data_IF_517108624400
#
_entry.id   IF_517108624400
#
_cell.length_a   1.000
_cell.length_b   1.000
_cell.length_c   1.000
_cell.angle_alpha   90.00
_cell.angle_beta   90.00
_cell.angle_gamma   90.00
#
_symmetry.space_group_name_H-M   'P 1'
#
loop_
_entity.id
_entity.type
_entity.pdbx_description
1 polymer ?
#
# COMPACT_ATOMS: atom_id res chain seq x y z
N UNK A 1 -25.66 -15.57 -46.97
CA UNK A 1 -24.26 -16.47 -46.21
C UNK A 1 -23.97 -15.14 -44.89
N UNK A 2 -24.71 -15.75 -43.94
CA UNK A 2 -23.80 -15.58 -42.50
C UNK A 2 -22.88 -16.19 -42.06
N UNK A 3 -21.61 -15.56 -41.38
CA UNK A 3 -20.34 -16.47 -40.79
C UNK A 3 -20.57 -15.94 -39.73
N UNK A 4 -20.79 -17.45 -39.04
CA UNK A 4 -21.13 -16.99 -37.05
C UNK A 4 -19.48 -16.85 -36.46
N UNK A 5 -19.43 -15.79 -36.10
CA UNK A 5 -18.61 -15.17 -34.92
C UNK A 5 -18.80 -16.39 -33.54
N UNK A 6 -17.98 -17.30 -33.60
CA UNK A 6 -17.79 -18.14 -32.56
C UNK A 6 -17.17 -17.21 -30.99
N UNK A 7 -18.25 -16.91 -29.74
CA UNK A 7 -17.12 -16.22 -28.98
C UNK A 7 -16.37 -17.41 -28.04
N UNK A 8 -15.52 -17.30 -28.04
CA UNK A 8 -14.42 -18.02 -26.50
C UNK A 8 -15.18 -17.65 -25.12
N UNK A 9 -16.33 -18.08 -24.79
CA UNK A 9 -16.15 -18.13 -23.55
C UNK A 9 -15.10 -18.77 -22.54
N UNK A 10 -14.33 -17.92 -22.22
CA UNK A 10 -13.20 -18.00 -21.07
C UNK A 10 -13.71 -18.05 -19.28
N UNK A 11 -13.94 -20.03 -19.42
CA UNK A 11 -14.14 -20.23 -17.93
C UNK A 11 -13.55 -19.60 -16.92
N UNK A 12 -14.27 -18.94 -16.22
CA UNK A 12 -13.07 -18.70 -14.82
C UNK A 12 -13.20 -19.43 -13.90
N UNK A 13 -12.17 -20.44 -13.77
CA UNK A 13 -12.51 -21.61 -12.91
C UNK A 13 -12.16 -20.88 -11.44
N UNK A 14 -13.23 -20.67 -10.86
CA UNK A 14 -13.20 -19.99 -9.35
C UNK A 14 -12.81 -21.15 -8.69
N UNK A 15 -10.88 -20.37 -7.96
CA UNK A 15 -9.92 -20.81 -6.87
C UNK A 15 -10.61 -20.52 -5.51
N UNK A 16 -11.15 -21.36 -4.89
CA UNK A 16 -11.83 -21.38 -3.61
C UNK A 16 -10.80 -20.32 -2.33
N UNK A 17 -11.58 -19.37 -2.22
CA UNK A 17 -11.98 -18.51 -1.14
C UNK A 17 -11.46 -18.97 0.25
N UNK A 18 -10.57 -20.21 0.29
CA UNK A 18 -10.56 -20.90 1.98
C UNK A 18 -9.01 -20.62 2.36
N UNK A 19 -7.91 -20.32 2.11
CA UNK A 19 -6.96 -19.73 2.33
C UNK A 19 -6.53 -18.48 2.69
N UNK A 20 -7.21 -17.46 2.99
CA UNK A 20 -7.02 -16.06 3.41
C UNK A 20 -6.82 -16.08 4.84
N UNK A 21 -6.98 -17.05 5.50
CA UNK A 21 -6.90 -16.12 6.99
C UNK A 21 -5.86 -17.27 8.39
N UNK A 22 -4.33 -17.32 7.51
CA UNK A 22 -3.53 -17.48 8.09
C UNK A 22 -2.59 -16.44 8.07
N UNK A 23 -2.45 -15.19 8.26
CA UNK A 23 -1.41 -14.18 8.65
C UNK A 23 -0.75 -14.12 9.70
N UNK A 24 0.19 -15.36 9.38
CA UNK A 24 1.35 -15.48 10.80
C UNK A 24 1.96 -13.96 11.05
N UNK A 25 2.27 -13.58 12.13
CA UNK A 25 3.27 -12.99 12.87
C UNK A 25 4.55 -11.98 12.05
N UNK A 26 4.55 -12.24 10.58
CA UNK A 26 5.76 -12.29 10.04
C UNK A 26 5.43 -12.09 8.46
N UNK A 27 4.44 -11.90 8.46
CA UNK A 27 3.85 -11.48 6.77
C UNK A 27 3.39 -9.90 6.52
N UNK A 28 3.47 -9.39 5.33
CA UNK A 28 2.71 -9.02 4.97
C UNK A 28 1.70 -8.95 3.82
N UNK A 29 0.84 -8.67 3.78
CA UNK A 29 -0.44 -8.99 1.98
C UNK A 29 -0.55 -7.27 1.56
N UNK A 30 -0.11 -7.48 0.51
CA UNK A 30 -0.92 -6.17 -0.32
C UNK A 30 -1.96 -6.88 -1.32
N UNK A 31 -2.79 -5.92 -1.37
CA UNK A 31 -3.38 -5.83 -2.36
C UNK A 31 -3.84 -4.57 -3.29
N UNK A 32 -3.60 -4.84 -4.55
CA UNK A 32 -3.64 -3.33 -5.35
C UNK A 32 -5.51 -3.55 -5.86
N UNK A 33 -6.15 -2.50 -4.81
CA UNK A 33 -7.25 -2.43 -5.10
C UNK A 33 -7.85 -1.59 -6.87
N UNK A 34 -7.10 -0.74 -7.00
CA UNK A 34 -7.22 0.07 -8.14
C UNK A 34 -6.15 0.29 -8.76
N UNK A 35 -5.95 0.43 -9.86
CA UNK A 35 -4.67 0.47 -10.84
C UNK A 35 -5.00 1.77 -11.86
N UNK A 36 -6.15 2.37 -11.92
CA UNK A 36 -6.26 3.54 -12.65
C UNK A 36 -5.68 5.25 -12.19
N UNK A 37 -5.48 6.14 -13.03
CA UNK A 37 -5.62 7.58 -12.86
C UNK A 37 -6.49 8.32 -13.03
N UNK A 38 -6.83 9.47 -12.60
CA UNK A 38 -8.14 10.23 -13.20
C UNK A 38 -9.59 9.67 -13.51
N UNK A 39 -9.59 8.49 -14.51
CA UNK A 39 -11.11 8.63 -14.70
C UNK A 39 -11.28 6.37 -14.34
N UNK A 40 -12.56 6.06 -14.09
CA UNK A 40 -12.68 5.00 -13.42
C UNK A 40 -13.22 4.70 -15.06
N UNK A 41 -12.63 2.89 -15.64
CA UNK A 41 -12.79 2.41 -16.30
C UNK A 41 -13.63 0.79 -16.19
N UNK A 42 -14.40 0.41 -16.55
CA UNK A 42 -15.39 -0.77 -16.27
C UNK A 42 -14.60 -1.70 -15.65
N UNK A 43 -13.16 -2.04 -16.37
CA UNK A 43 -12.42 -2.84 -15.50
C UNK A 43 -11.04 -2.06 -14.83
N UNK A 44 -11.15 -1.44 -14.39
CA UNK A 44 -9.91 -0.31 -13.76
C UNK A 44 -10.66 0.54 -12.67
N UNK A 45 -10.01 -0.28 -11.44
CA UNK A 45 -10.29 1.00 -10.68
C UNK A 45 -9.36 2.04 -10.34
N UNK A 46 -10.24 3.13 -9.50
CA UNK A 46 -9.08 4.21 -9.43
C UNK A 46 -8.01 3.59 -8.28
N UNK A 47 -7.10 4.85 -7.98
CA UNK A 47 -5.98 4.33 -7.09
C UNK A 47 -6.35 3.97 -5.44
N UNK A 48 -5.58 2.65 -5.62
CA UNK A 48 -6.08 2.81 -3.90
C UNK A 48 -5.11 1.09 -4.03
N UNK A 49 -4.22 1.11 -2.75
CA UNK A 49 -3.63 -0.03 -2.18
C UNK A 49 -3.84 -0.67 -0.97
N UNK A 50 -4.16 -1.31 -0.72
CA UNK A 50 -4.00 -2.39 1.04
C UNK A 50 -2.96 -3.38 1.13
N UNK A 51 -2.89 -2.48 2.31
CA UNK A 51 -1.15 -3.47 2.86
C UNK A 51 -1.80 -3.99 4.48
N UNK A 52 -1.85 -5.43 4.87
CA UNK A 52 -2.36 -6.49 5.95
C UNK A 52 -0.93 -6.67 6.28
N UNK A 53 -0.86 -6.60 7.52
CA UNK A 53 -0.01 -7.13 8.89
C UNK A 53 -1.07 -8.16 9.62
N UNK A 54 -1.15 -9.05 10.49
CA UNK A 54 -1.71 -9.57 11.39
C UNK A 54 -2.66 -9.26 12.21
N UNK A 55 -3.53 -9.17 10.55
CA UNK A 55 -5.03 -8.68 10.27
C UNK A 55 -5.47 -7.34 10.68
N UNK A 56 -4.60 -6.58 10.52
CA UNK A 56 -4.70 -5.16 10.31
C UNK A 56 -4.46 -4.81 9.04
N UNK A 57 -5.00 -3.94 8.72
CA UNK A 57 -5.01 -2.89 7.17
C UNK A 57 -5.04 -1.64 7.43
N UNK A 58 -3.74 -1.10 6.77
CA UNK A 58 -3.88 0.28 5.87
C UNK A 58 -4.33 0.56 4.99
N UNK A 59 -5.08 1.60 4.17
CA UNK A 59 -5.59 1.82 3.02
C UNK A 59 -4.85 2.91 2.93
N UNK A 60 -3.87 2.85 1.49
CA UNK A 60 -3.52 3.57 0.52
C UNK A 60 -4.16 3.95 -0.39
N UNK A 61 -4.56 5.30 -0.64
CA UNK A 61 -5.71 6.38 -1.24
C UNK A 61 -6.91 5.65 -0.98
N UNK A 62 -8.17 5.94 -1.63
CA UNK A 62 -9.50 5.77 -1.52
C UNK A 62 -9.84 6.15 -2.77
N UNK A 63 -9.66 6.05 -4.02
CA UNK A 63 -10.06 5.91 -5.10
C UNK A 63 -11.89 5.41 -5.10
N UNK A 64 -12.47 6.22 -6.06
CA UNK A 64 -14.24 6.10 -6.10
C UNK A 64 -13.85 4.62 -6.73
N UNK A 65 -15.47 3.92 -5.90
CA UNK A 65 -15.32 2.73 -5.81
C UNK A 65 -14.45 1.52 -4.98
N UNK A 66 -13.89 1.86 -4.30
CA UNK A 66 -12.50 1.32 -3.62
C UNK A 66 -13.29 0.42 -2.51
N UNK A 67 -14.52 0.62 -2.08
CA UNK A 67 -15.38 -0.33 -0.86
C UNK A 67 -15.70 -1.21 -1.91
N UNK A 68 -15.97 -1.45 -2.94
CA UNK A 68 -15.96 -2.50 -3.72
C UNK A 68 -15.17 -3.43 -3.95
N UNK A 69 -13.86 -2.73 -4.58
CA UNK A 69 -12.71 -3.52 -4.78
C UNK A 69 -12.38 -4.04 -3.66
N UNK A 70 -12.33 -3.65 -2.17
CA UNK A 70 -11.86 -4.54 -1.12
C UNK A 70 -12.90 -5.66 -1.04
N UNK A 71 -14.04 -5.55 -1.17
CA UNK A 71 -14.56 -6.77 -1.33
C UNK A 71 -14.98 -7.81 -2.85
N UNK A 72 -14.49 -6.82 -3.60
CA UNK A 72 -13.99 -8.32 -4.64
C UNK A 72 -12.92 -8.74 -4.56
N UNK A 73 -11.76 -8.54 -3.74
CA UNK A 73 -10.55 -8.95 -3.64
C UNK A 73 -10.51 -9.73 -2.14
N UNK A 74 -11.53 -9.60 -1.42
CA UNK A 74 -11.19 -10.18 -0.09
C UNK A 74 -10.50 -9.67 0.79
N UNK A 75 -10.41 -8.13 0.98
CA UNK A 75 -9.93 -7.63 1.96
C UNK A 75 -10.87 -7.08 2.79
N UNK A 76 -10.61 -7.27 3.71
CA UNK A 76 -11.51 -7.01 5.00
C UNK A 76 -11.71 -5.60 5.30
N UNK A 77 -12.88 -4.92 5.10
CA UNK A 77 -12.67 -3.32 4.96
C UNK A 77 -13.07 -3.05 6.81
N UNK A 78 -13.68 -4.18 7.27
CA UNK A 78 -13.54 -3.53 8.71
C UNK A 78 -12.46 -3.63 9.48
N UNK A 79 -11.13 -4.45 9.10
CA UNK A 79 -9.48 -4.27 9.94
C UNK A 79 -9.00 -3.01 9.04
N UNK A 80 -9.79 -2.02 9.06
CA UNK A 80 -8.94 -0.73 8.31
C UNK A 80 -9.06 0.31 9.70
N UNK A 81 -7.23 0.24 9.56
CA UNK A 81 -7.19 0.99 10.84
C UNK A 81 -6.82 2.38 10.77
N UNK A 82 -5.83 2.88 9.43
CA UNK A 82 -5.65 3.97 8.98
C UNK A 82 -5.91 3.83 7.31
N UNK A 83 -6.32 5.29 7.00
CA UNK A 83 -6.22 5.45 5.61
C UNK A 83 -4.71 6.55 5.56
N UNK A 84 -4.34 6.11 4.72
CA UNK A 84 -3.06 7.04 3.97
C UNK A 84 -3.36 8.14 2.81
N UNK A 85 -4.00 9.23 2.40
CA UNK A 85 -3.91 9.63 1.21
C UNK A 85 -2.60 10.62 0.50
N UNK A 86 -2.27 10.03 -0.21
CA UNK A 86 -1.08 11.20 -1.10
C UNK A 86 -1.33 12.56 -1.38
N UNK A 87 -2.26 12.76 -1.59
CA UNK A 87 -2.90 13.76 -1.83
C UNK A 87 -4.81 13.83 -2.00
N UNK A 88 -5.10 14.89 -2.51
CA UNK A 88 -6.51 15.19 -2.55
C UNK A 88 -7.46 15.22 -3.76
N UNK A 89 -6.97 15.06 -5.11
CA UNK A 89 -7.22 14.98 -5.83
C UNK A 89 -8.45 13.55 -5.97
N UNK A 90 -9.58 13.86 -6.90
CA UNK A 90 -10.88 12.90 -6.61
C UNK A 90 -10.51 11.39 -7.18
N UNK A 91 -10.07 11.17 -7.79
CA UNK A 91 -9.40 9.71 -7.78
C UNK A 91 -8.80 9.12 -6.67
N UNK A 92 -8.19 9.84 -5.80
CA UNK A 92 -7.69 9.11 -4.40
C UNK A 92 -8.54 9.35 -2.91
N UNK A 93 -9.72 9.95 -3.18
CA UNK A 93 -10.34 10.57 -2.20
C UNK A 93 -12.11 10.16 -2.45
N UNK A 94 -12.74 10.16 -3.73
CA UNK A 94 -13.74 10.29 -3.91
C UNK A 94 -14.68 8.96 -3.24
N UNK A 95 -13.61 8.02 -2.75
CA UNK A 95 -14.37 6.10 -2.51
C UNK A 95 -14.25 6.76 -0.86
N UNK A 96 -13.89 7.66 -0.22
CA UNK A 96 -13.87 8.07 1.08
C UNK A 96 -14.91 7.64 1.49
N UNK A 97 -16.42 8.98 1.16
CA UNK A 97 -17.74 8.97 1.97
C UNK A 97 -18.23 7.98 1.97
N UNK A 98 -18.57 6.64 0.70
CA UNK A 98 -19.12 5.39 0.56
C UNK A 98 -18.31 4.36 1.45
N UNK A 99 -16.79 4.43 1.54
CA UNK A 99 -15.96 4.01 2.83
C UNK A 99 -16.34 4.11 4.41
N UNK A 100 -16.41 5.32 4.37
CA UNK A 100 -17.18 5.50 5.94
C UNK A 100 -18.12 5.08 6.03
N UNK A 101 -19.45 5.29 5.15
CA UNK A 101 -20.76 4.85 5.33
C UNK A 101 -20.52 2.52 5.84
N UNK A 102 -19.83 2.62 4.52
CA UNK A 102 -19.76 1.10 4.39
C UNK A 102 -19.31 0.25 5.63
N UNK A 103 -18.50 0.88 6.71
CA UNK A 103 -17.70 0.71 8.13
C UNK A 103 -18.95 1.02 8.68
N UNK A 104 -19.95 2.08 8.98
CA UNK A 104 -20.94 2.06 9.43
C UNK A 104 -21.86 0.88 9.54
N UNK A 105 -22.32 0.99 8.56
CA UNK A 105 -23.04 -0.25 8.01
C UNK A 105 -22.77 -1.78 8.79
N UNK A 106 -21.14 -2.00 9.25
CA UNK A 106 -20.68 -2.77 9.86
C UNK A 106 -20.32 -2.77 10.78
N UNK A 107 -21.37 -1.63 11.51
CA UNK A 107 -21.34 -1.60 12.80
C UNK A 107 -19.88 -1.06 13.21
N UNK A 108 -18.92 -1.07 12.98
CA UNK A 108 -17.63 -0.03 13.36
C UNK A 108 -18.05 0.96 14.81
N UNK A 109 -17.07 0.15 15.59
CA UNK A 109 -17.00 1.01 16.70
C UNK A 109 -15.81 1.61 16.84
N UNK A 110 -14.70 1.32 16.64
CA UNK A 110 -12.97 1.30 16.61
C UNK A 110 -12.70 2.82 16.02
N UNK A 111 -12.00 3.67 16.18
CA UNK A 111 -11.72 4.52 15.81
C UNK A 111 -11.26 4.09 14.74
N UNK A 112 -11.53 5.11 13.46
CA UNK A 112 -10.48 5.74 12.12
C UNK A 112 -9.53 6.46 12.02
N UNK A 113 -8.46 6.53 12.09
CA UNK A 113 -7.53 7.81 11.61
C UNK A 113 -7.06 7.77 9.80
N UNK A 114 -7.64 8.93 9.58
CA UNK A 114 -7.14 9.67 7.97
C UNK A 114 -5.72 10.36 7.60
N UNK A 115 -4.82 10.00 7.61
CA UNK A 115 -3.61 10.66 7.35
C UNK A 115 -3.44 11.45 6.08
N UNK A 116 -3.11 12.37 5.84
CA UNK A 116 -3.30 13.10 4.34
C UNK A 116 -1.88 14.35 4.39
N UNK A 117 -1.49 15.20 3.35
CA UNK A 117 -0.80 16.55 3.23
C UNK A 117 -1.48 17.34 4.35
N UNK A 118 -1.02 18.61 4.00
CA UNK A 118 -1.10 19.99 4.55
C UNK A 118 -2.33 19.99 3.76
N UNK A 119 -3.29 21.16 4.25
CA UNK A 119 -4.66 21.81 3.35
C UNK A 119 -6.01 20.92 3.34
N UNK A 120 -5.57 19.70 4.90
CA UNK A 120 -6.72 18.45 4.40
C UNK A 120 -8.02 19.36 5.21
N UNK A 121 -8.46 20.44 5.69
CA UNK A 121 -9.82 20.94 6.43
C UNK A 121 -10.93 21.15 5.58
N UNK A 122 -11.16 21.70 4.97
CA UNK A 122 -12.28 21.84 3.85
C UNK A 122 -12.38 20.41 3.24
N UNK A 123 -11.52 19.51 2.67
CA UNK A 123 -11.55 18.61 2.36
C UNK A 123 -12.55 17.48 3.37
N UNK A 124 -11.59 17.06 4.40
CA UNK A 124 -12.49 16.60 5.32
C UNK A 124 -13.72 16.43 5.86
N UNK A 125 -14.19 18.42 5.73
CA UNK A 125 -15.65 18.99 6.15
C UNK A 125 -15.68 18.44 5.30
N UNK A 126 -16.05 18.22 3.84
CA UNK A 126 -16.39 18.30 2.89
C UNK A 126 -16.87 16.19 2.70
N UNK A 127 -16.51 15.31 3.07
CA UNK A 127 -16.08 13.90 2.79
C UNK A 127 -16.66 13.47 4.37
N UNK A 128 -16.71 14.25 5.30
CA UNK A 128 -17.81 13.90 6.65
C UNK A 128 -19.28 14.61 6.59
N UNK A 129 -19.31 15.36 5.93
CA UNK A 129 -21.00 16.31 5.48
C UNK A 129 -21.63 14.62 4.22
N UNK A 130 -20.77 14.22 3.22
CA UNK A 130 -20.84 13.57 2.69
C UNK A 130 -21.04 11.99 3.56
N UNK A 131 -20.73 11.97 4.39
CA UNK A 131 -20.50 10.75 5.27
C UNK A 131 -22.17 10.56 5.88
N UNK A 132 -22.16 11.54 6.96
CA UNK A 132 -23.33 11.91 7.69
C UNK A 132 -22.44 11.26 8.64
N UNK A 133 -23.73 10.63 10.17
CA UNK A 133 -23.46 10.81 11.00
C UNK A 133 -23.11 9.48 11.03
N UNK A 134 -21.48 9.05 11.59
CA UNK A 134 -20.89 8.09 11.60
C UNK A 134 -21.32 7.14 13.19
N UNK A 135 -21.16 5.79 13.61
CA UNK A 135 -21.27 5.46 15.30
C UNK A 135 -19.80 5.21 15.77
N UNK A 136 -18.77 5.71 14.94
CA UNK A 136 -17.12 5.67 15.17
C UNK A 136 -17.09 6.64 15.02
N UNK A 137 -15.58 7.52 15.89
CA UNK A 137 -14.31 8.28 15.99
C UNK A 137 -13.91 8.49 14.25
N UNK A 138 -13.73 9.79 13.41
CA UNK A 138 -12.48 9.38 12.23
C UNK A 138 -11.85 10.85 12.85
N UNK A 139 -10.48 10.56 13.23
CA UNK A 139 -9.25 11.65 13.22
C UNK A 139 -8.75 11.92 12.22
N UNK A 140 -8.69 13.22 11.43
CA UNK A 140 -8.08 13.57 10.40
C UNK A 140 -6.40 13.83 10.88
N UNK A 141 -5.48 13.55 10.58
CA UNK A 141 -4.15 14.17 10.92
C UNK A 141 -2.83 14.40 9.46
N UNK A 142 -2.32 15.59 9.99
CA UNK A 142 -0.87 15.87 8.41
C UNK A 142 -0.01 14.51 9.03
N UNK A 143 0.00 14.08 7.90
CA UNK A 143 1.12 13.24 7.64
C UNK A 143 2.74 14.16 7.67
N UNK A 144 3.07 14.08 8.70
CA UNK A 144 4.04 14.23 8.59
C UNK A 144 4.89 13.69 10.19
N UNK A 145 5.93 13.61 9.78
CA UNK A 145 7.07 12.62 11.14
C UNK A 145 6.90 10.85 10.65
N UNK A 146 7.52 10.14 11.44
CA UNK A 146 7.06 8.61 11.32
C UNK A 146 6.31 8.72 12.43
N UNK A 147 4.97 7.54 12.15
CA UNK A 147 4.48 7.10 12.82
C UNK A 147 4.29 5.61 13.05
N UNK A 148 3.79 4.83 13.97
CA UNK A 148 3.40 3.28 14.18
C UNK A 148 1.66 3.61 13.56
N UNK A 149 1.64 2.11 13.37
CA UNK A 149 0.04 2.26 12.47
C UNK A 149 0.37 0.53 11.70
N UNK A 150 -1.05 -0.35 12.63
CA UNK A 150 -1.09 -1.53 12.32
C UNK A 150 0.13 -2.31 12.69
N UNK A 151 1.12 -2.04 13.78
CA UNK A 151 2.42 -2.40 13.66
C UNK A 151 3.64 -1.95 12.57
N UNK A 152 3.10 -1.38 11.66
CA UNK A 152 4.03 -0.71 10.78
C UNK A 152 4.98 0.57 11.50
N UNK A 153 5.93 0.94 11.50
CA UNK A 153 6.69 2.30 10.77
C UNK A 153 6.09 2.81 9.74
N UNK A 154 5.43 4.04 9.64
CA UNK A 154 4.46 4.95 8.52
C UNK A 154 5.86 5.51 8.62
N UNK A 155 6.58 5.90 6.93
CA UNK A 155 6.85 7.41 7.30
C UNK A 155 6.59 8.06 5.45
N UNK A 156 6.28 9.22 5.91
CA UNK A 156 5.41 10.04 4.86
C UNK A 156 6.72 10.70 4.17
N UNK A 157 6.51 10.91 3.01
CA UNK A 157 8.05 11.80 2.39
C UNK A 157 7.66 12.28 1.33
N UNK A 158 8.19 13.62 0.89
CA UNK A 158 7.21 14.38 -0.39
C UNK A 158 7.77 14.06 -1.48
N UNK A 159 6.52 14.29 -2.36
CA UNK A 159 6.52 13.56 -3.83
C UNK A 159 6.47 15.11 -5.13
N UNK A 160 7.05 14.80 -6.27
CA UNK A 160 7.24 15.91 -7.20
C UNK A 160 5.78 16.32 -7.91
N UNK A 161 4.76 16.58 -7.27
CA UNK A 161 3.66 16.49 -7.81
C UNK A 161 2.79 17.90 -8.27
N UNK A 162 1.95 18.48 -9.16
CA UNK A 162 1.16 19.56 -9.51
C UNK A 162 1.17 20.50 -7.65
N UNK A 163 0.13 19.43 -6.77
CA UNK A 163 -0.30 19.84 -5.40
C UNK A 163 0.17 19.54 -4.40
N UNK A 164 -0.02 19.66 -3.15
CA UNK A 164 0.90 19.19 -2.08
C UNK A 164 0.84 17.66 -2.04
N UNK A 165 1.38 16.58 -2.16
CA UNK A 165 1.18 15.27 -2.39
C UNK A 165 2.37 14.57 -1.33
N UNK A 166 2.39 13.38 -0.64
CA UNK A 166 3.51 12.51 -0.14
C UNK A 166 3.05 11.11 -0.72
N UNK A 167 4.34 10.57 -0.71
CA UNK A 167 4.58 9.06 -0.81
C UNK A 167 4.60 8.39 0.75
N UNK A 168 4.31 6.92 0.93
CA UNK A 168 4.22 6.38 2.04
C UNK A 168 5.66 5.63 1.78
N UNK A 169 6.41 4.95 2.96
CA UNK A 169 7.18 4.26 3.42
C UNK A 169 6.78 3.38 4.46
N UNK A 170 6.33 2.13 4.34
CA UNK A 170 5.95 1.24 5.05
C UNK A 170 7.20 0.02 5.36
N UNK A 171 7.21 0.39 6.69
CA UNK A 171 7.98 -0.56 7.40
C UNK A 171 7.87 -1.48 8.13
N UNK A 172 7.68 -3.12 8.06
CA UNK A 172 7.58 -3.99 9.55
C UNK A 172 8.70 -4.39 9.73
N UNK A 173 8.97 -3.93 11.03
CA UNK A 173 10.51 -4.22 11.91
C UNK A 173 10.36 -5.38 12.23
N UNK A 174 11.52 -6.28 12.20
CA UNK A 174 11.67 -7.81 12.77
C UNK A 174 13.32 -7.59 13.94
N UNK A 175 12.37 -8.30 15.06
CA UNK A 175 13.52 -8.15 16.00
C UNK A 175 14.47 -9.26 15.66
N UNK A 176 15.31 -9.46 17.04
CA UNK A 176 16.64 -10.08 16.74
C UNK A 176 16.38 -11.34 17.32
N UNK A 177 16.95 -12.23 17.14
CA UNK A 177 16.50 -13.87 17.60
C UNK A 177 16.68 -14.34 19.07
N UNK A 178 15.82 -14.54 19.70
CA UNK A 178 15.72 -14.83 20.76
C UNK A 178 16.78 -15.49 21.08
N UNK A 179 17.61 -15.40 22.74
CA UNK A 179 18.84 -16.35 22.57
C UNK A 179 18.45 -16.64 24.19
N UNK A 180 17.75 -17.90 24.13
CA UNK A 180 17.19 -18.85 25.07
C UNK A 180 18.52 -18.89 26.14
N UNK A 181 19.90 -19.77 25.44
CA UNK A 181 20.69 -19.74 26.62
C UNK A 181 20.93 -18.24 27.33
N UNK A 182 21.16 -17.34 26.85
CA UNK A 182 21.35 -16.22 27.11
C UNK A 182 20.17 -15.96 28.23
N UNK A 183 18.93 -15.98 28.58
CA UNK A 183 17.39 -15.67 28.76
C UNK A 183 17.91 -16.71 30.43
N UNK A 184 18.50 -18.00 29.89
CA UNK A 184 18.61 -18.79 30.93
C UNK A 184 19.57 -18.80 31.96
N UNK A 185 20.48 -18.17 31.77
CA UNK A 185 21.69 -17.24 32.21
C UNK A 185 21.04 -16.66 32.86
N UNK A 186 20.57 -15.42 32.54
CA UNK A 186 20.17 -14.31 33.36
C UNK A 186 19.08 -14.83 34.27
N UNK A 187 18.55 -15.87 34.55
CA UNK A 187 17.71 -16.30 35.38
C UNK A 187 16.18 -15.99 35.08
N UNK A 188 16.00 -15.26 33.67
CA UNK A 188 14.56 -14.99 33.60
C UNK A 188 13.26 -15.98 33.22
N UNK A 189 12.44 -15.99 33.79
CA UNK A 189 10.96 -16.55 34.21
C UNK A 189 10.55 -17.24 32.53
N UNK A 190 10.35 -18.59 32.52
CA UNK A 190 9.82 -18.56 30.80
C UNK A 190 8.79 -18.42 30.52
N UNK A 191 7.96 -18.00 31.13
CA UNK A 191 6.29 -16.51 31.40
C UNK A 191 6.90 -15.85 30.78
N UNK A 192 8.14 -14.95 30.50
CA UNK A 192 8.48 -13.78 30.33
C UNK A 192 9.17 -14.03 29.02
N UNK A 193 9.66 -15.08 28.93
CA UNK A 193 10.15 -15.11 27.35
C UNK A 193 9.13 -14.28 25.98
N UNK A 194 8.12 -15.12 26.23
CA UNK A 194 7.16 -14.45 25.03
C UNK A 194 7.01 -12.72 24.93
N UNK A 195 6.41 -12.30 26.34
CA UNK A 195 7.06 -10.83 26.47
C UNK A 195 8.39 -10.15 25.90
N UNK A 196 9.54 -10.77 26.28
CA UNK A 196 10.95 -10.23 25.82
C UNK A 196 10.92 -10.36 24.51
N UNK A 197 10.55 -11.41 24.10
CA UNK A 197 10.60 -11.94 22.42
C UNK A 197 9.52 -10.83 21.75
N UNK A 198 8.24 -10.35 22.25
CA UNK A 198 7.80 -9.15 21.61
C UNK A 198 8.08 -7.96 21.88
N UNK A 199 9.41 -7.73 22.32
CA UNK A 199 10.09 -6.20 22.02
C UNK A 199 9.59 -5.36 23.64
N UNK A 200 8.47 -6.15 24.44
CA UNK A 200 8.37 -5.42 25.47
C UNK A 200 9.45 -5.86 26.79
N UNK A 201 9.56 -5.15 27.58
CA UNK A 201 9.72 -4.90 29.02
C UNK A 201 9.07 -6.09 30.25
N UNK A 202 9.21 -7.01 31.15
CA UNK A 202 9.14 -7.48 32.24
C UNK A 202 9.69 -7.96 33.32
N UNK A 203 8.70 -7.83 34.35
CA UNK A 203 9.62 -8.71 35.66
C UNK A 203 11.39 -7.79 36.03
N UNK A 204 11.41 -6.34 35.50
CA UNK A 204 12.78 -5.95 35.45
C UNK A 204 13.64 -6.60 34.57
N UNK A 205 13.03 -6.74 33.23
CA UNK A 205 14.34 -7.67 31.88
C UNK A 205 13.58 -6.60 30.77
N UNK A 206 14.75 -5.85 29.92
CA UNK A 206 14.79 -5.76 28.77
C UNK A 206 14.84 -6.52 27.45
N UNK A 207 14.22 -6.38 26.73
CA UNK A 207 13.98 -7.34 25.34
C UNK A 207 15.63 -7.16 24.81
N UNK A 208 16.28 -6.44 24.88
CA UNK A 208 17.83 -6.18 24.93
C UNK A 208 18.98 -7.37 25.57
N UNK A 209 18.27 -8.01 26.55
CA UNK A 209 18.81 -8.86 27.35
C UNK A 209 18.49 -10.33 26.91
N UNK A 210 18.01 -10.76 26.09
CA UNK A 210 17.63 -11.62 25.64
C UNK A 210 17.29 -11.61 23.74
N UNK A 211 17.51 -10.47 22.98
CA UNK A 211 17.40 -10.19 21.63
C UNK A 211 18.72 -9.70 21.18
N UNK A 212 19.24 -10.28 19.98
CA UNK A 212 20.09 -10.48 19.21
C UNK A 212 19.98 -8.77 18.29
N UNK A 213 20.77 -9.04 17.34
CA UNK A 213 21.11 -7.19 16.87
C UNK A 213 19.39 -7.60 16.09
N UNK A 214 18.95 -6.31 15.67
CA UNK A 214 17.71 -5.96 14.59
C UNK A 214 17.87 -6.96 13.98
N UNK A 215 17.32 -7.51 12.77
CA UNK A 215 17.15 -8.44 11.78
C UNK A 215 16.34 -7.52 10.80
N UNK A 216 16.52 -7.89 9.24
CA UNK A 216 16.11 -7.00 8.67
C UNK A 216 14.45 -7.21 7.91
N UNK A 217 13.71 -6.06 8.34
CA UNK A 217 12.20 -6.07 7.82
C UNK A 217 12.25 -5.91 6.81
N UNK A 218 10.52 -5.76 6.64
CA UNK A 218 9.97 -5.83 5.29
C UNK A 218 9.97 -4.19 4.86
N UNK A 219 10.22 -3.67 3.88
CA UNK A 219 9.54 -2.19 3.40
C UNK A 219 9.00 -2.40 1.79
N UNK A 220 7.81 -1.36 2.22
CA UNK A 220 6.71 -1.33 1.01
C UNK A 220 6.86 0.14 0.59
N UNK A 221 7.16 0.67 -0.35
CA UNK A 221 7.05 1.98 -1.09
C UNK A 221 5.96 2.47 -1.64
N UNK A 222 5.12 3.50 -1.72
CA UNK A 222 3.99 3.56 -2.62
C UNK A 222 4.15 5.39 -3.05
N UNK A 223 4.21 5.66 -4.03
CA UNK A 223 4.68 7.12 -4.99
C UNK A 223 3.76 6.88 -5.88
N UNK A 224 2.07 7.35 -5.60
CA UNK A 224 1.76 7.24 -7.09
C UNK A 224 1.37 9.27 -7.08
N UNK A 225 1.37 9.65 -8.41
CA UNK A 225 1.27 10.76 -8.81
C UNK A 225 2.70 11.79 -8.23
N UNK A 226 3.59 11.35 -9.38
CA UNK A 226 4.87 12.08 -8.93
C UNK A 226 5.55 11.84 -10.33
N UNK A 227 6.21 12.69 -10.27
CA UNK A 227 8.23 12.77 -11.53
C UNK A 227 9.08 11.98 -10.87
N UNK A 228 9.68 11.01 -11.01
CA UNK A 228 10.71 10.56 -10.49
C UNK A 228 11.85 11.53 -9.75
N UNK A 229 12.16 11.60 -8.75
CA UNK A 229 12.58 12.80 -7.36
C UNK A 229 13.17 12.18 -6.85
N UNK A 230 14.53 12.85 -6.12
CA UNK A 230 15.53 12.45 -5.28
C UNK A 230 14.82 11.64 -4.09
N UNK A 231 13.41 12.24 -3.33
CA UNK A 231 12.78 11.69 -2.86
C UNK A 231 12.61 10.21 -2.21
N UNK A 232 11.43 9.91 -3.77
CA UNK A 232 10.93 8.69 -3.76
C UNK A 232 12.16 7.92 -3.91
N UNK A 233 13.68 8.12 -4.68
CA UNK A 233 15.03 7.29 -4.92
C UNK A 233 15.12 6.83 -3.65
N UNK A 234 15.41 7.92 -2.65
CA UNK A 234 16.05 7.87 -0.85
C UNK A 234 15.09 6.99 -0.39
N UNK A 235 13.42 7.01 -0.25
CA UNK A 235 12.52 6.44 0.20
C UNK A 235 12.47 4.86 -0.37
N UNK A 236 12.77 4.29 -1.62
CA UNK A 236 12.55 3.12 -2.32
C UNK A 236 14.03 2.22 -2.19
N UNK A 237 15.26 3.30 -1.70
CA UNK A 237 16.27 2.67 -1.63
C UNK A 237 16.24 0.59 -0.46
N UNK A 238 16.58 -0.05 -1.47
CA UNK A 238 16.54 -1.48 -0.92
C UNK A 238 15.49 -1.89 -0.54
N UNK A 239 14.23 -1.38 -0.94
CA UNK A 239 12.70 -2.12 -0.18
C UNK A 239 12.50 -2.80 -1.21
N UNK A 240 11.58 -3.99 -0.79
CA UNK A 240 10.88 -5.26 -0.99
C UNK A 240 9.91 -4.84 -2.09
N UNK A 241 9.21 -3.90 -2.41
CA UNK A 241 8.14 -3.33 -3.23
C UNK A 241 8.21 -1.95 -3.59
N UNK A 242 8.62 -1.26 -4.56
CA UNK A 242 8.19 0.16 -4.89
C UNK A 242 6.85 -0.47 -5.89
N UNK A 243 5.66 0.23 -5.38
CA UNK A 243 4.64 0.79 -6.04
C UNK A 243 4.80 1.83 -6.84
N UNK A 244 4.46 2.33 -7.69
CA UNK A 244 5.43 4.12 -8.27
C UNK A 244 3.73 4.09 -9.79
N UNK A 245 3.96 5.77 -9.77
CA UNK A 245 3.11 6.29 -10.79
C UNK A 245 3.87 5.69 -11.99
N UNK A 246 3.04 5.42 -12.90
CA UNK A 246 3.33 5.07 -14.67
C UNK A 246 1.92 5.35 -15.47
N UNK A 247 1.64 6.57 -15.44
CA UNK A 247 0.64 7.36 -15.43
C UNK A 247 0.92 7.21 -17.45
N UNK A 248 2.08 7.22 -17.95
CA UNK A 248 2.16 6.92 -19.56
C UNK A 248 2.76 5.86 -19.51
N UNK A 249 2.85 5.18 -20.86
CA UNK A 249 3.54 3.97 -21.37
C UNK A 249 4.36 4.51 -22.14
N UNK A 250 4.19 5.25 -22.40
CA UNK A 250 5.23 5.48 -23.69
C UNK A 250 6.13 7.10 -23.35
N UNK A 251 7.63 7.07 -23.81
CA UNK A 251 8.49 8.23 -23.82
C UNK A 251 8.03 9.15 -24.76
N UNK A 252 6.99 9.12 -25.74
CA UNK A 252 6.83 9.96 -26.38
C UNK A 252 5.97 10.99 -25.79
N UNK A 253 5.39 10.62 -24.70
CA UNK A 253 4.35 11.06 -24.08
C UNK A 253 5.11 12.02 -22.70
N UNK A 254 6.73 11.90 -22.86
CA UNK A 254 7.28 12.66 -21.66
C UNK A 254 7.15 13.83 -21.28
N UNK A 255 6.61 14.79 -22.82
CA UNK A 255 6.30 16.25 -22.62
C UNK A 255 5.20 16.47 -21.52
N UNK A 256 4.06 15.32 -21.31
CA UNK A 256 2.55 15.39 -21.34
C UNK A 256 2.95 14.86 -19.47
N UNK A 257 3.60 13.78 -19.41
CA UNK A 257 4.45 13.50 -17.98
C UNK A 257 5.15 14.62 -17.21
N UNK A 258 5.45 15.34 -17.81
CA UNK A 258 6.61 16.37 -16.52
C UNK A 258 5.73 17.81 -16.36
N UNK A 259 4.53 17.78 -17.73
CA UNK A 259 3.53 18.97 -17.94
C UNK A 259 2.80 18.87 -16.44
N UNK A 260 1.94 17.42 -16.36
CA UNK A 260 0.79 17.06 -15.16
C UNK A 260 1.56 16.39 -13.56
N UNK A 261 2.97 16.49 -14.22
CA UNK A 261 3.49 15.81 -12.56
C UNK A 261 3.53 14.48 -12.64
N UNK A 262 3.55 13.70 -13.54
CA UNK A 262 3.21 12.15 -13.47
C UNK A 262 4.67 11.51 -13.95
N UNK A 263 5.01 10.11 -14.17
CA UNK A 263 6.10 9.56 -14.75
C UNK A 263 5.68 8.79 -15.77
N UNK A 264 6.82 7.95 -16.59
CA UNK A 264 6.45 7.09 -18.35
C UNK A 264 6.54 6.12 -17.14
N UNK A 265 6.55 4.99 -17.71
CA UNK A 265 7.04 3.77 -17.53
C UNK A 265 8.31 2.74 -17.42
N UNK A 266 9.17 4.03 -18.19
CA UNK A 266 10.57 3.69 -18.23
C UNK A 266 11.01 4.65 -17.69
N UNK A 267 10.81 5.89 -17.09
CA UNK A 267 11.41 6.44 -15.78
C UNK A 267 11.21 5.68 -14.96
N UNK A 268 9.95 5.10 -14.34
CA UNK A 268 10.01 4.16 -13.51
C UNK A 268 10.67 3.22 -13.00
N UNK A 269 10.88 2.57 -14.05
CA UNK A 269 12.02 1.60 -13.82
C UNK A 269 13.23 1.61 -13.87
N UNK A 270 13.64 2.71 -14.13
CA UNK A 270 15.02 3.52 -14.12
C UNK A 270 15.19 3.58 -12.51
N UNK A 271 14.14 4.49 -12.23
CA UNK A 271 14.12 4.55 -10.62
C UNK A 271 14.47 3.49 -10.08
N UNK A 272 13.70 2.56 -9.90
CA UNK A 272 13.58 1.48 -9.57
C UNK A 272 15.08 0.34 -9.45
N UNK A 273 15.73 0.47 -10.88
CA UNK A 273 16.90 -0.05 -10.87
C UNK A 273 17.95 0.93 -10.22
N UNK A 274 17.90 2.19 -10.01
CA UNK A 274 18.64 3.18 -9.41
C UNK A 274 18.33 2.69 -7.36
N UNK A 275 16.87 2.89 -6.99
CA UNK A 275 16.74 2.05 -6.24
C UNK A 275 16.96 0.94 -5.61
N UNK A 276 17.97 0.14 -6.42
CA UNK A 276 18.01 -1.39 -6.11
C UNK A 276 16.61 -2.44 -5.20
N UNK A 277 15.42 -2.14 -5.77
CA UNK A 277 13.97 -2.41 -5.23
C UNK A 277 14.34 -4.01 -5.48
N UNK A 278 13.78 -4.72 -4.79
CA UNK A 278 13.74 -5.84 -4.97
C UNK A 278 12.52 -6.40 -5.59
N UNK A 279 11.53 -5.56 -6.17
CA UNK A 279 10.18 -5.70 -6.90
C UNK A 279 9.71 -4.28 -7.43
N UNK A 280 9.09 -4.21 -8.81
CA UNK A 280 8.28 -3.24 -8.76
C UNK A 280 6.82 -3.50 -9.25
N UNK A 281 5.49 -2.59 -9.06
CA UNK A 281 4.94 -2.42 -9.67
C UNK A 281 4.67 -0.98 -10.01
N UNK A 282 4.03 -1.15 -11.47
CA UNK A 282 3.80 -0.05 -12.14
C UNK A 282 1.86 -0.08 -12.00
N UNK A 283 1.72 1.49 -11.42
CA UNK A 283 0.18 2.03 -10.91
C UNK A 283 -0.09 3.04 -11.75
N UNK A 284 -1.13 3.71 -11.53
CA UNK A 284 -1.84 4.73 -11.94
C UNK A 284 -1.54 4.74 -13.50
N UNK A 285 -2.20 4.22 -14.00
CA UNK A 285 -2.18 4.01 -15.24
C UNK A 285 -3.28 5.01 -15.92
N UNK A 286 -3.12 6.37 -16.87
CA UNK A 286 -4.02 7.02 -18.02
C UNK A 286 -5.16 5.92 -18.34
N UNK A 287 -6.41 6.32 -18.24
CA UNK A 287 -7.50 6.12 -18.82
C UNK A 287 -6.80 5.94 -20.60
N UNK A 288 -5.96 6.69 -21.07
CA UNK A 288 -5.56 6.26 -22.16
C UNK A 288 -5.12 5.02 -22.49
N UNK A 289 -4.11 4.14 -21.53
CA UNK A 289 -3.63 3.33 -21.56
C UNK A 289 -4.18 1.74 -21.03
N UNK A 290 -5.16 1.44 -22.36
CA UNK A 290 -5.93 0.65 -22.43
C UNK A 290 -5.47 -1.14 -22.15
N UNK A 291 -4.01 -1.04 -22.58
CA UNK A 291 -2.95 -1.82 -22.41
C UNK A 291 -1.54 -1.70 -21.84
N UNK A 292 -1.42 -2.61 -20.69
CA UNK A 292 -0.27 -1.53 -19.88
C UNK A 292 0.89 -2.31 -20.23
N UNK A 293 0.69 -3.70 -21.68
CA UNK A 293 2.22 -4.08 -21.85
C UNK A 293 3.16 -3.67 -22.47
N UNK A 294 2.92 -2.60 -23.81
CA UNK A 294 3.74 -1.55 -23.83
C UNK A 294 4.32 -0.76 -23.03
N UNK A 295 4.01 0.19 -21.97
CA UNK A 295 4.91 0.36 -21.02
C UNK A 295 5.51 -0.44 -19.63
N UNK A 296 5.09 -1.92 -20.04
CA UNK A 296 5.41 -2.77 -19.20
C UNK A 296 6.84 -3.10 -19.88
N UNK A 297 6.70 -3.15 -21.23
CA UNK A 297 7.93 -3.67 -22.04
C UNK A 297 8.73 -2.18 -21.91
N UNK A 298 8.19 -1.14 -21.81
CA UNK A 298 9.38 -0.12 -21.82
C UNK A 298 10.09 0.21 -20.32
N UNK A 299 9.61 -0.15 -19.49
CA UNK A 299 10.15 -0.27 -17.77
C UNK A 299 11.02 -1.49 -18.06
N UNK A 300 10.61 -2.51 -18.23
CA UNK A 300 11.83 -3.80 -18.13
C UNK A 300 13.16 -3.41 -18.91
N UNK A 301 13.27 -2.56 -19.89
CA UNK A 301 14.56 -2.12 -20.60
C UNK A 301 15.46 -1.66 -19.75
N UNK A 302 14.74 -1.00 -18.57
CA UNK A 302 15.71 -0.33 -17.24
C UNK A 302 15.64 -1.56 -16.06
N UNK A 303 14.40 -1.80 -15.63
CA UNK A 303 14.44 -2.95 -14.68
C UNK A 303 13.70 -4.21 -15.46
N UNK A 304 13.90 -5.73 -15.11
CA UNK A 304 13.92 -6.64 -15.77
C UNK A 304 12.85 -7.45 -14.99
N UNK A 305 12.73 -7.25 -13.97
CA UNK A 305 11.39 -8.12 -12.80
C UNK A 305 10.67 -6.89 -12.58
N UNK A 306 10.24 -5.57 -13.25
CA UNK A 306 9.18 -5.27 -13.37
C UNK A 306 8.03 -5.75 -13.34
N UNK A 307 6.73 -5.32 -12.84
CA UNK A 307 5.23 -6.07 -13.21
C UNK A 307 4.20 -4.47 -13.35
N UNK A 308 3.32 -5.13 -14.36
CA UNK A 308 2.54 -4.26 -14.62
C UNK A 308 1.33 -4.24 -13.42
N UNK A 309 0.99 -3.74 -12.46
CA UNK A 309 -0.42 -3.79 -11.43
C UNK A 309 -1.41 -3.92 -12.48
N UNK A 310 -2.26 -4.48 -11.69
CA UNK A 310 -3.58 -4.41 -12.05
C UNK A 310 -4.93 -4.99 -11.09
N UNK A 311 -5.78 -4.67 -11.20
CA UNK A 311 -6.77 -4.46 -10.20
C UNK A 311 -7.39 -5.85 -9.73
N UNK A 312 -6.87 -6.34 -7.90
CA UNK A 312 -6.69 -7.42 -7.68
C UNK A 312 -5.88 -7.70 -7.45
N UNK A 313 -4.45 -7.53 -8.19
CA UNK A 313 -2.86 -8.07 -8.32
C UNK A 313 -2.76 -7.81 -6.33
N UNK A 314 -1.86 -9.68 -5.73
CA UNK A 314 -1.85 -9.59 -3.97
C UNK A 314 -0.26 -10.35 -4.72
N UNK A 315 0.58 -9.96 -3.45
CA UNK A 315 1.75 -10.34 -2.79
C UNK A 315 1.89 -10.38 -1.22
N UNK A 316 2.32 -11.92 -1.25
CA UNK A 316 2.71 -11.79 0.54
C UNK A 316 4.16 -11.98 0.45
N UNK A 317 4.60 -10.89 1.17
CA UNK A 317 5.78 -10.78 1.73
C UNK A 317 6.23 -11.65 3.09
N UNK A 318 7.28 -11.78 2.83
CA UNK A 318 7.77 -13.05 4.31
C UNK A 318 8.84 -12.52 4.87
N UNK A 319 9.43 -12.24 5.59
CA UNK A 319 11.34 -12.58 6.66
C UNK A 319 11.57 -13.75 5.64
N UNK A 320 13.02 -13.07 5.24
CA UNK A 320 13.74 -14.07 4.43
C UNK A 320 14.15 -14.83 5.80
N UNK A 321 14.26 -15.99 5.61
CA UNK A 321 14.92 -17.06 6.85
C UNK A 321 16.69 -17.31 6.90
N UNK A 322 17.00 -16.21 7.28
CA UNK A 322 18.94 -16.00 7.06
C UNK A 322 19.35 -16.27 8.67
#
# INVERSE_FOLDING_TARGET
MLASARRATQTFVGASNARLQKGGANMMQLTLLGTGGTQPLPDRALASLAVTVQGHTLLLDCGEGTQVSLRKYGVSSYRIDAVLLTHYHGDHILGLPGLLQTLASLNRTAPLTIYGPPGQESIAAAIMALAGPLPYPVAWKIAEGTCKEAGLTVTPFPLKHRVPCCGYRLHLPRAGRFDAARAKAAGIPLEYWRVLQAGQSIGGFAPGDVLGPPRRGLTVVYATDTRPCPAVLEAARGADLLCMDSTYADDTDLPKAKLYGHATCRETGALAAEAKVRRLWLTHYSAAVTDPAPGLAAARTQYPAAAAGYDGLQLELEFDEG
#
